data_IF_368546005399
#
_entry.id   IF_368546005399
#
_cell.length_a   1.000
_cell.length_b   1.000
_cell.length_c   1.000
_cell.angle_alpha   90.00
_cell.angle_beta   90.00
_cell.angle_gamma   90.00
#
_symmetry.space_group_name_H-M   'P 1'
#
loop_
_entity.id
_entity.type
_entity.pdbx_description
1 polymer ?
#
# COMPACT_ATOMS: atom_id res chain seq x y z
N UNK A 1 -17.17 0.60 11.27
CA UNK A 1 -15.36 1.02 11.42
C UNK A 1 -14.93 0.54 10.84
N UNK A 2 -14.00 1.52 10.47
CA UNK A 2 -12.46 0.94 9.31
C UNK A 2 -11.26 0.96 10.16
N UNK A 3 -10.90 0.19 10.44
CA UNK A 3 -9.35 -0.56 11.01
C UNK A 3 -8.12 1.02 10.37
N UNK A 4 -7.40 0.89 10.97
CA UNK A 4 -6.43 1.99 10.65
C UNK A 4 -5.52 1.54 9.15
N UNK A 5 -5.46 0.07 9.26
CA UNK A 5 -4.64 -0.22 8.26
C UNK A 5 -5.40 -0.43 6.90
N UNK A 6 -6.86 -0.74 7.73
CA UNK A 6 -7.51 -1.23 6.02
C UNK A 6 -7.59 0.37 5.25
N UNK A 7 -7.90 1.71 6.14
CA UNK A 7 -8.13 3.22 5.30
C UNK A 7 -6.80 3.03 4.99
N UNK A 8 -5.79 2.61 5.52
CA UNK A 8 -4.73 3.30 4.94
C UNK A 8 -4.02 2.89 3.38
N UNK A 9 -4.73 1.28 3.49
CA UNK A 9 -4.38 0.32 2.31
C UNK A 9 -5.41 1.23 1.03
N UNK A 10 -6.63 1.63 1.30
CA UNK A 10 -7.61 2.26 0.55
C UNK A 10 -7.27 3.30 0.28
N UNK A 11 -6.82 4.52 1.10
CA UNK A 11 -6.24 5.42 0.27
C UNK A 11 -4.97 5.59 -0.43
N UNK A 12 -4.10 4.59 -0.33
CA UNK A 12 -3.10 4.15 -0.85
C UNK A 12 -3.20 3.89 -2.47
N UNK A 13 -3.92 2.68 -2.51
CA UNK A 13 -4.89 1.88 -3.73
C UNK A 13 -5.67 3.61 -4.17
N UNK A 14 -5.90 4.45 -3.91
CA UNK A 14 -6.72 5.56 -4.41
C UNK A 14 -5.88 6.40 -5.03
N UNK A 15 -4.08 6.19 -4.94
CA UNK A 15 -3.33 6.85 -5.40
C UNK A 15 -2.59 6.29 -6.75
N UNK A 16 -3.19 4.85 -6.55
CA UNK A 16 -1.96 4.19 -7.70
C UNK A 16 -2.53 4.72 -9.11
N UNK A 17 -1.60 4.08 -10.14
CA UNK A 17 -1.25 4.38 -11.23
C UNK A 17 -1.25 3.23 -11.97
N UNK A 18 -1.79 3.03 -13.22
CA UNK A 18 -1.72 1.84 -13.80
C UNK A 18 -1.51 2.34 -15.84
N UNK A 19 -0.06 1.85 -16.20
CA UNK A 19 0.06 1.90 -17.46
C UNK A 19 -0.27 0.64 -18.44
N UNK A 20 -0.99 0.50 -19.58
CA UNK A 20 -1.06 -0.61 -20.27
C UNK A 20 -0.08 -0.61 -20.70
N UNK A 21 1.15 -2.44 -20.74
CA UNK A 21 2.05 -2.22 -21.74
C UNK A 21 1.90 -2.33 -23.63
N UNK A 22 3.34 -2.61 -23.67
CA UNK A 22 3.03 -2.80 -25.38
C UNK A 22 2.69 -3.96 -25.70
N UNK A 23 2.93 -4.70 -24.62
CA UNK A 23 2.44 -6.17 -24.86
C UNK A 23 1.48 -6.89 -24.35
N UNK A 24 0.28 -5.61 -23.76
CA UNK A 24 -0.94 -5.63 -23.30
C UNK A 24 -1.32 -6.13 -21.99
N UNK A 25 0.37 -6.16 -21.43
CA UNK A 25 0.03 -6.52 -19.51
C UNK A 25 0.04 -4.81 -19.39
N UNK A 26 -0.44 -5.32 -17.76
CA UNK A 26 -0.25 -3.83 -16.89
C UNK A 26 0.93 -3.28 -15.92
N UNK A 27 1.04 -2.74 -15.52
CA UNK A 27 1.79 -2.47 -14.88
C UNK A 27 1.24 -1.39 -13.66
N UNK A 28 1.24 -1.14 -12.29
CA UNK A 28 0.53 -0.50 -11.47
C UNK A 28 1.94 -0.49 -10.41
N UNK A 29 1.64 1.18 -9.93
CA UNK A 29 2.26 1.77 -8.91
C UNK A 29 1.44 2.42 -8.31
N UNK A 30 2.37 3.14 -6.95
CA UNK A 30 1.83 4.14 -6.15
C UNK A 30 2.68 5.10 -5.71
N UNK A 31 2.84 6.51 -6.48
CA UNK A 31 4.06 7.46 -6.65
C UNK A 31 4.97 7.66 -5.01
N UNK A 32 3.73 7.38 -4.40
CA UNK A 32 3.82 8.36 -2.73
C UNK A 32 5.04 7.34 -1.54
N UNK A 33 4.73 5.74 -2.45
CA UNK A 33 5.48 4.34 -1.97
C UNK A 33 6.04 3.87 -2.64
N UNK A 34 7.88 4.40 -2.74
CA UNK A 34 8.42 4.11 -3.73
C UNK A 34 8.38 2.68 -3.09
N UNK A 35 8.96 1.82 -4.32
CA UNK A 35 8.94 0.48 -4.20
C UNK A 35 7.47 -0.59 -4.13
N UNK A 36 6.51 -0.11 -3.90
CA UNK A 36 5.42 -0.53 -4.27
C UNK A 36 4.53 -0.63 -5.57
N UNK A 37 5.43 -1.66 -6.40
CA UNK A 37 4.90 -1.70 -7.84
C UNK A 37 4.49 -3.24 -7.95
N UNK A 38 3.71 -3.24 -9.32
CA UNK A 38 3.23 -4.77 -9.49
C UNK A 38 2.89 -4.98 -11.32
N UNK A 39 2.77 -5.89 -11.92
CA UNK A 39 2.05 -5.63 -13.17
C UNK A 39 1.17 -7.52 -13.03
N UNK A 40 0.88 -7.46 -14.51
CA UNK A 40 -0.30 -8.46 -13.94
C UNK A 40 -1.17 -8.33 -15.69
N UNK A 41 -1.47 -9.56 -15.77
CA UNK A 41 -1.79 -9.70 -17.36
C UNK A 41 -3.29 -9.05 -17.70
N UNK A 42 -3.81 -8.17 -16.64
CA UNK A 42 -4.79 -7.55 -16.95
C UNK A 42 -4.67 -6.79 -15.90
N UNK A 43 -5.94 -5.99 -15.59
CA UNK A 43 -5.98 -4.61 -14.99
C UNK A 43 -6.14 -5.02 -13.79
N UNK A 44 -7.51 -6.21 -14.09
CA UNK A 44 -7.91 -6.79 -12.71
C UNK A 44 -6.76 -7.54 -11.62
N UNK A 45 -6.04 -8.00 -12.84
CA UNK A 45 -4.89 -8.79 -11.50
C UNK A 45 -3.86 -7.66 -11.11
N UNK A 46 -3.29 -6.85 -12.07
CA UNK A 46 -2.46 -5.51 -11.48
C UNK A 46 -2.80 -5.25 -10.35
N UNK A 47 -4.10 -4.77 -10.40
CA UNK A 47 -4.78 -4.30 -8.87
C UNK A 47 -4.84 -5.36 -8.12
N UNK A 48 -4.88 -6.62 -8.02
CA UNK A 48 -4.88 -7.82 -7.09
C UNK A 48 -3.35 -7.69 -6.73
N UNK A 49 -2.54 -7.55 -7.51
CA UNK A 49 -0.90 -7.95 -7.24
C UNK A 49 -0.43 -6.84 -6.08
N UNK A 50 -0.81 -5.89 -6.50
CA UNK A 50 -0.19 -4.60 -6.29
C UNK A 50 -0.66 -4.48 -4.60
N UNK A 51 -2.11 -4.54 -4.33
CA UNK A 51 -2.96 -4.35 -3.34
C UNK A 51 -1.90 -5.77 -2.45
N UNK A 52 -1.44 -6.44 -2.84
CA UNK A 52 -0.63 -8.22 -1.98
C UNK A 52 0.75 -7.18 -1.91
N UNK A 53 0.93 -6.40 -2.95
CA UNK A 53 2.44 -6.11 -2.71
C UNK A 53 2.66 -4.86 -1.64
N UNK A 54 1.35 -4.09 -1.37
CA UNK A 54 0.56 -3.06 -0.41
C UNK A 54 1.52 -3.37 0.67
N UNK A 55 0.40 -4.64 1.14
CA UNK A 55 0.21 -4.93 2.51
C UNK A 55 1.35 -5.75 2.76
N UNK A 56 2.48 -6.40 2.25
CA UNK A 56 3.57 -6.96 2.52
C UNK A 56 4.31 -5.67 2.58
N UNK A 57 4.58 -4.47 2.35
CA UNK A 57 5.33 -3.56 2.42
C UNK A 57 5.09 -3.08 3.87
N UNK A 58 3.56 -2.94 4.02
CA UNK A 58 2.96 -2.06 4.80
C UNK A 58 3.73 -2.92 6.25
N UNK A 59 3.22 -4.15 6.43
CA UNK A 59 3.62 -5.22 7.20
C UNK A 59 5.22 -5.43 7.42
N UNK A 60 5.97 -5.37 6.62
CA UNK A 60 7.16 -5.17 6.60
C UNK A 60 8.04 -4.08 7.46
N UNK A 61 7.31 -3.17 7.04
CA UNK A 61 7.78 -1.53 7.47
C UNK A 61 7.72 -1.62 8.84
N UNK A 62 6.35 -2.13 9.11
CA UNK A 62 6.16 -2.01 10.46
C UNK A 62 6.61 -2.95 11.49
N UNK A 63 7.16 -3.55 11.36
CA UNK A 63 8.06 -4.98 11.40
C UNK A 63 9.19 -4.53 11.86
N UNK A 64 10.06 -3.62 10.91
CA UNK A 64 11.19 -3.06 11.25
C UNK A 64 11.24 -1.83 11.60
N UNK A 65 10.43 -1.00 12.36
CA UNK A 65 10.30 0.32 12.72
C UNK A 65 10.43 1.41 11.63
N UNK A 66 9.86 0.97 10.14
CA UNK A 66 10.35 2.10 9.50
C UNK A 66 9.05 3.08 9.61
N UNK A 67 9.45 4.19 9.63
CA UNK A 67 8.45 5.38 9.08
C UNK A 67 7.60 5.45 8.02
N UNK A 68 6.43 5.14 8.19
CA UNK A 68 5.57 5.59 6.03
C UNK A 68 4.83 6.28 6.52
N UNK A 69 4.86 6.70 5.18
CA UNK A 69 4.20 8.08 5.01
C UNK A 69 2.73 8.11 5.09
N UNK A 70 1.88 9.35 5.41
CA UNK A 70 0.90 9.76 6.14
C UNK A 70 0.03 9.51 5.13
N UNK A 71 -0.53 8.98 4.62
CA UNK A 71 -1.52 8.99 3.44
C UNK A 71 -3.08 9.41 4.34
N UNK A 72 -3.62 10.88 3.91
CA UNK A 72 -5.14 10.93 3.79
C UNK A 72 -5.34 11.13 5.50
N UNK A 73 -4.01 11.40 6.28
CA UNK A 73 -4.62 11.70 7.39
C UNK A 73 -4.06 10.65 8.20
N UNK A 74 -3.64 9.40 7.67
CA UNK A 74 -3.74 8.32 8.59
C UNK A 74 -1.78 8.02 8.39
N UNK A 75 -1.95 8.20 9.91
CA UNK A 75 -0.24 7.56 10.55
C UNK A 75 -0.40 6.48 11.40
N UNK A 76 0.15 5.49 10.29
CA UNK A 76 0.14 3.92 10.55
C UNK A 76 1.37 4.02 11.96
N UNK A 77 1.86 4.77 11.75
CA UNK A 77 3.24 4.70 13.01
C UNK A 77 2.57 4.76 14.10
N UNK A 78 2.19 6.36 14.25
CA UNK A 78 1.37 6.56 15.59
C UNK A 78 0.19 5.36 16.03
N UNK A 79 -0.46 4.93 15.19
CA UNK A 79 -1.62 4.00 16.03
C UNK A 79 -0.50 2.46 16.52
N UNK A 80 0.39 2.00 15.45
CA UNK A 80 1.08 1.28 15.81
C UNK A 80 1.65 1.56 17.32
N UNK A 81 2.64 2.49 17.42
CA UNK A 81 2.97 2.89 18.82
C UNK A 81 1.81 3.30 19.57
N UNK A 82 0.55 3.71 19.67
CA UNK A 82 -0.41 4.01 20.71
C UNK A 82 -0.71 2.66 21.33
N UNK A 83 -0.45 1.31 19.97
CA UNK A 83 -0.77 0.30 20.24
C UNK A 83 -0.25 -0.52 21.14
N UNK A 84 1.50 -0.11 21.34
CA UNK A 84 2.42 -0.67 21.90
C UNK A 84 2.15 -0.76 23.40
N UNK A 85 2.07 1.02 23.36
CA UNK A 85 1.74 1.43 24.56
C UNK A 85 0.62 1.06 25.59
N UNK A 86 -0.27 0.49 24.77
CA UNK A 86 -1.30 -0.26 25.90
C UNK A 86 -1.49 -1.83 25.98
N UNK A 87 -0.73 -2.31 25.56
CA UNK A 87 0.19 -3.76 25.86
C UNK A 87 1.26 -3.95 26.79
#
# INVERSE_FOLDING_TARGET
MIFPITAYIEAALGLARYDKLEDGSFSGEIPKLKGVAAFGQTLRVCESELRSTLEDWILVGLRLGQKLPVLAGIDLNKVQHGRLATT
#
